data_IF_838865970791
#
_entry.id   IF_838865970791
#
_cell.length_a   1.000
_cell.length_b   1.000
_cell.length_c   1.000
_cell.angle_alpha   90.00
_cell.angle_beta   90.00
_cell.angle_gamma   90.00
#
_symmetry.space_group_name_H-M   'P 1'
#
loop_
_entity.id
_entity.type
_entity.pdbx_description
1 polymer ?
#
# COMPACT_ATOMS: atom_id res chain seq x y z
N UNK A 1 -61.37 -7.98 -89.15
CA UNK A 1 -60.73 -9.78 -88.62
C UNK A 1 -60.47 -9.95 -87.47
N UNK A 2 -61.05 -10.33 -86.49
CA UNK A 2 -60.30 -11.23 -85.28
C UNK A 2 -59.71 -10.55 -84.08
N UNK A 3 -60.44 -10.36 -83.44
CA UNK A 3 -60.80 -11.32 -82.00
C UNK A 3 -58.75 -11.41 -81.00
N UNK A 4 -59.00 -11.18 -79.71
CA UNK A 4 -58.07 -11.46 -79.30
C UNK A 4 -58.65 -11.35 -77.58
N UNK A 5 -58.06 -12.14 -76.75
CA UNK A 5 -58.65 -12.34 -75.38
C UNK A 5 -57.86 -11.28 -74.14
N UNK A 6 -58.58 -11.59 -73.18
CA UNK A 6 -57.92 -11.01 -72.03
C UNK A 6 -56.93 -11.52 -71.12
N UNK A 7 -56.21 -11.03 -70.78
CA UNK A 7 -54.59 -11.66 -70.06
C UNK A 7 -55.11 -11.42 -68.69
N UNK A 8 -54.89 -12.38 -67.80
CA UNK A 8 -55.00 -12.63 -66.55
C UNK A 8 -54.54 -11.85 -65.37
N UNK A 9 -54.57 -11.17 -65.12
CA UNK A 9 -53.82 -10.41 -63.54
C UNK A 9 -53.09 -11.18 -62.56
N UNK A 10 -52.62 -12.01 -62.08
CA UNK A 10 -51.90 -12.80 -61.22
C UNK A 10 -51.84 -11.72 -60.31
N UNK A 11 -52.41 -11.79 -59.35
CA UNK A 11 -51.95 -10.96 -57.73
C UNK A 11 -50.78 -11.68 -56.75
N UNK A 12 -49.80 -11.47 -57.32
CA UNK A 12 -48.94 -11.96 -55.70
C UNK A 12 -48.88 -11.21 -54.72
N UNK A 13 -49.76 -11.37 -53.61
CA UNK A 13 -49.70 -11.23 -52.23
C UNK A 13 -48.40 -11.32 -51.66
N UNK A 14 -47.63 -10.47 -51.47
CA UNK A 14 -46.29 -10.78 -50.72
C UNK A 14 -46.81 -10.55 -49.11
N UNK A 15 -46.97 -11.87 -48.60
CA UNK A 15 -46.61 -11.74 -47.43
C UNK A 15 -45.28 -10.84 -46.69
N UNK A 16 -45.14 -9.71 -46.30
CA UNK A 16 -44.36 -9.51 -45.52
C UNK A 16 -44.23 -10.23 -44.23
N UNK A 17 -43.46 -11.01 -43.11
CA UNK A 17 -43.44 -11.74 -42.03
C UNK A 17 -42.29 -10.61 -41.86
N UNK A 18 -42.72 -9.33 -41.23
CA UNK A 18 -41.65 -8.21 -40.17
C UNK A 18 -41.49 -9.26 -38.79
N UNK A 19 -40.32 -10.20 -39.00
CA UNK A 19 -39.70 -10.49 -37.82
C UNK A 19 -39.42 -9.42 -36.28
N UNK A 20 -39.85 -8.72 -35.95
CA UNK A 20 -39.48 -7.83 -34.67
C UNK A 20 -38.55 -8.70 -34.27
N UNK A 21 -37.46 -8.40 -34.73
CA UNK A 21 -36.59 -9.29 -33.25
C UNK A 21 -36.40 -8.00 -31.99
N UNK A 22 -37.10 -8.80 -31.27
CA UNK A 22 -37.12 -7.97 -29.93
C UNK A 22 -35.87 -8.25 -29.19
N UNK A 23 -34.72 -6.71 -29.53
CA UNK A 23 -33.66 -6.93 -28.65
C UNK A 23 -33.63 -7.05 -27.27
N UNK A 24 -33.90 -8.18 -26.57
CA UNK A 24 -33.85 -8.12 -24.98
C UNK A 24 -33.08 -7.50 -24.87
N UNK A 25 -32.93 -6.30 -23.72
CA UNK A 25 -31.78 -5.64 -23.13
C UNK A 25 -31.04 -6.69 -22.53
N UNK A 26 -29.93 -7.31 -23.30
CA UNK A 26 -28.86 -7.90 -21.75
C UNK A 26 -29.21 -7.76 -20.93
N UNK A 27 -29.94 -8.61 -19.89
CA UNK A 27 -30.19 -7.98 -18.20
C UNK A 27 -28.32 -8.15 -17.95
N UNK A 28 -27.86 -7.12 -17.62
CA UNK A 28 -26.32 -6.95 -16.93
C UNK A 28 -26.91 -7.92 -15.87
N UNK A 29 -25.87 -8.85 -16.21
CA UNK A 29 -25.49 -9.87 -15.02
C UNK A 29 -25.48 -9.25 -13.82
N UNK A 30 -26.17 -9.90 -12.56
CA UNK A 30 -25.75 -8.72 -10.85
C UNK A 30 -24.40 -9.42 -10.60
N UNK A 31 -24.32 -8.37 -9.90
CA UNK A 31 -22.69 -8.33 -9.18
C UNK A 31 -23.18 -9.92 -8.14
N UNK A 32 -24.15 -10.29 -7.60
CA UNK A 32 -24.16 -11.47 -6.87
C UNK A 32 -24.27 -12.85 -7.90
N UNK A 33 -24.85 -12.95 -8.97
CA UNK A 33 -24.84 -13.44 -10.08
C UNK A 33 -23.09 -14.01 -10.36
N UNK A 34 -22.63 -13.17 -10.93
CA UNK A 34 -21.60 -12.66 -11.05
C UNK A 34 -20.65 -13.87 -10.45
N UNK A 35 -20.11 -13.58 -8.92
CA UNK A 35 -19.21 -14.25 -8.05
C UNK A 35 -20.22 -15.84 -7.48
N UNK A 36 -21.39 -15.94 -7.58
CA UNK A 36 -21.97 -16.54 -6.98
C UNK A 36 -21.12 -18.29 -8.10
N UNK A 37 -20.75 -19.12 -7.13
CA UNK A 37 -19.81 -20.13 -7.67
C UNK A 37 -19.02 -20.01 -8.34
N UNK A 38 -18.10 -19.05 -7.96
CA UNK A 38 -16.64 -18.37 -8.89
C UNK A 38 -15.64 -18.19 -8.09
N UNK A 39 -14.08 -18.70 -8.43
CA UNK A 39 -13.12 -18.48 -7.51
C UNK A 39 -12.57 -17.01 -7.99
N UNK A 40 -12.31 -15.93 -6.77
CA UNK A 40 -11.79 -14.61 -7.05
C UNK A 40 -10.37 -14.93 -6.60
N UNK A 41 -9.46 -14.83 -7.63
CA UNK A 41 -7.75 -14.66 -7.44
C UNK A 41 -7.50 -13.85 -6.42
N UNK A 42 -6.56 -13.59 -5.22
CA UNK A 42 -5.73 -12.88 -4.35
C UNK A 42 -4.39 -13.16 -5.15
N UNK A 43 -3.85 -12.37 -5.44
CA UNK A 43 -1.89 -12.28 -5.81
C UNK A 43 -1.67 -11.70 -4.73
N UNK A 44 -0.83 -11.84 -4.25
CA UNK A 44 0.56 -11.19 -3.06
C UNK A 44 1.58 -11.22 -3.77
N UNK A 45 2.64 -10.46 -3.40
CA UNK A 45 3.80 -10.39 -4.07
C UNK A 45 5.10 -10.59 -3.23
N UNK A 46 4.37 -11.43 -2.64
CA UNK A 46 5.25 -12.44 -1.07
C UNK A 46 6.05 -13.64 -1.11
N UNK A 47 6.61 -13.94 -0.37
CA UNK A 47 7.27 -15.16 -0.36
C UNK A 47 5.89 -15.85 0.78
N UNK A 48 5.08 -17.13 0.75
CA UNK A 48 4.31 -17.79 1.18
C UNK A 48 5.23 -17.88 3.44
N UNK A 49 3.87 -17.26 3.76
CA UNK A 49 4.14 -17.55 5.41
C UNK A 49 4.95 -15.65 5.85
N UNK A 50 5.18 -14.88 4.88
CA UNK A 50 6.02 -13.29 5.12
C UNK A 50 4.22 -12.99 5.51
N UNK A 51 4.48 -11.70 6.17
CA UNK A 51 3.32 -10.68 6.41
C UNK A 51 2.46 -10.40 5.25
N UNK A 52 2.68 -10.16 4.12
CA UNK A 52 1.76 -9.77 3.17
C UNK A 52 1.24 -10.97 2.78
N UNK A 53 2.16 -12.03 2.77
CA UNK A 53 1.47 -13.79 2.57
C UNK A 53 0.35 -13.82 3.69
N UNK A 54 0.36 -13.80 5.48
CA UNK A 54 -0.51 -14.00 6.16
C UNK A 54 -1.71 -12.62 6.12
N UNK A 55 -1.54 -11.54 5.68
CA UNK A 55 -2.77 -10.74 5.13
C UNK A 55 -3.72 -10.81 4.25
N UNK A 56 -3.07 -11.68 2.92
CA UNK A 56 -3.54 -11.78 1.70
C UNK A 56 -4.32 -13.30 2.54
N UNK A 57 -4.35 -14.13 3.23
CA UNK A 57 -5.42 -15.49 3.76
C UNK A 57 -6.14 -15.39 4.85
N UNK A 58 -5.72 -13.95 5.19
CA UNK A 58 -6.81 -13.67 6.25
C UNK A 58 -7.65 -12.74 5.69
N UNK A 59 -7.52 -11.82 4.31
CA UNK A 59 -8.50 -11.21 3.65
C UNK A 59 -8.93 -12.31 3.23
N UNK A 60 -8.47 -13.22 2.92
CA UNK A 60 -9.26 -14.45 1.66
C UNK A 60 -10.15 -14.88 2.74
N UNK A 61 -10.01 -15.24 3.60
CA UNK A 61 -11.09 -16.22 4.71
C UNK A 61 -12.12 -15.19 4.71
N UNK A 62 -12.20 -13.74 5.22
CA UNK A 62 -13.04 -12.69 5.82
C UNK A 62 -13.37 -12.43 5.09
N UNK A 63 -12.97 -11.83 3.59
CA UNK A 63 -13.82 -11.13 2.86
C UNK A 63 -14.76 -11.84 1.83
N UNK A 64 -14.84 -13.05 1.85
CA UNK A 64 -16.08 -14.05 1.05
C UNK A 64 -17.39 -13.80 1.69
N UNK A 65 -17.29 -13.55 3.19
CA UNK A 65 -18.73 -13.30 3.64
C UNK A 65 -19.19 -12.09 3.29
N UNK A 66 -18.57 -10.65 3.22
CA UNK A 66 -19.19 -9.86 2.52
C UNK A 66 -19.70 -9.95 1.07
N UNK A 67 -19.00 -10.22 0.68
CA UNK A 67 -18.83 -10.13 -0.99
C UNK A 67 -20.03 -10.93 -1.50
N UNK A 68 -20.96 -9.84 -2.08
CA UNK A 68 -21.99 -10.74 -2.91
C UNK A 68 -21.86 -11.94 -3.52
N UNK A 69 -22.60 -12.96 -3.39
CA UNK A 69 -22.67 -14.14 -4.10
C UNK A 69 -21.35 -15.12 -3.35
N UNK A 70 -20.44 -14.68 -2.30
CA UNK A 70 -19.37 -15.41 -1.66
C UNK A 70 -19.02 -16.15 -2.43
N UNK A 71 -17.81 -15.98 -2.87
CA UNK A 71 -16.87 -16.66 -4.22
C UNK A 71 -16.13 -16.97 -2.86
N UNK A 72 -15.37 -18.06 -3.73
CA UNK A 72 -14.28 -18.92 -2.88
C UNK A 72 -13.11 -17.71 -3.48
N UNK A 73 -12.29 -17.09 -2.27
CA UNK A 73 -10.64 -16.17 -2.57
C UNK A 73 -10.07 -16.86 -2.26
N UNK A 74 -9.05 -17.44 -3.51
CA UNK A 74 -7.72 -17.91 -3.83
C UNK A 74 -6.76 -17.13 -3.46
N UNK A 75 -5.75 -17.00 -2.65
CA UNK A 75 -4.16 -16.43 -2.69
C UNK A 75 -3.35 -17.37 -3.11
N UNK A 76 -2.63 -16.57 -4.07
CA UNK A 76 -1.57 -16.82 -4.80
C UNK A 76 -0.34 -16.19 -4.97
N UNK A 77 0.92 -16.71 -4.86
CA UNK A 77 1.99 -15.96 -4.14
C UNK A 77 2.96 -15.87 -5.78
N UNK A 78 3.09 -14.73 -5.53
CA UNK A 78 3.92 -14.23 -6.87
C UNK A 78 5.11 -13.28 -6.76
N UNK A 79 6.06 -14.20 -6.31
CA UNK A 79 7.24 -13.18 -5.89
C UNK A 79 8.04 -13.04 -7.11
N UNK A 80 9.44 -11.95 -7.20
CA UNK A 80 10.54 -11.62 -8.21
C UNK A 80 10.13 -9.66 -8.10
N UNK A 81 10.92 -9.27 -8.56
CA UNK A 81 11.23 -7.72 -9.04
C UNK A 81 11.42 -7.29 -8.10
N UNK A 82 11.53 -7.36 -6.79
CA UNK A 82 11.30 -6.01 -5.71
C UNK A 82 10.18 -5.54 -5.43
N UNK A 83 9.77 -5.01 -4.68
CA UNK A 83 8.65 -4.31 -4.46
C UNK A 83 7.92 -4.37 -5.12
N UNK A 84 7.15 -5.86 -5.10
CA UNK A 84 5.89 -6.07 -6.16
C UNK A 84 5.77 -5.81 -7.57
N UNK A 85 7.04 -5.42 -8.03
CA UNK A 85 6.67 -4.66 -9.58
C UNK A 85 6.40 -5.51 -10.26
N UNK A 86 7.02 -6.81 -10.50
CA UNK A 86 6.55 -7.86 -11.52
C UNK A 86 4.86 -8.08 -11.19
N UNK A 87 4.36 -7.87 -10.05
CA UNK A 87 2.57 -8.20 -10.10
C UNK A 87 2.27 -6.90 -10.38
N UNK A 88 2.79 -5.90 -9.83
CA UNK A 88 1.57 -4.85 -10.57
C UNK A 88 1.83 -4.48 -12.08
N UNK A 89 2.67 -5.35 -12.67
CA UNK A 89 2.84 -5.15 -14.22
C UNK A 89 2.09 -6.16 -14.52
N UNK A 90 2.13 -7.18 -13.81
CA UNK A 90 1.06 -8.39 -14.98
C UNK A 90 -0.17 -8.00 -14.37
N UNK A 91 -0.72 -7.57 -13.34
CA UNK A 91 -2.37 -6.88 -12.77
C UNK A 91 -2.66 -5.77 -13.84
N UNK A 92 -1.57 -4.98 -14.58
CA UNK A 92 -1.95 -3.76 -15.21
C UNK A 92 -2.07 -4.65 -16.36
N UNK A 93 -1.25 -5.41 -16.97
CA UNK A 93 -1.10 -5.82 -18.56
C UNK A 93 -2.06 -6.77 -18.88
N UNK A 94 -2.10 -7.90 -17.75
CA UNK A 94 -1.92 -9.34 -19.01
C UNK A 94 -3.44 -10.08 -17.75
N UNK A 95 -3.93 -9.10 -16.33
CA UNK A 95 -5.28 -9.57 -15.96
C UNK A 95 -6.55 -9.96 -16.53
N UNK A 96 -7.02 -10.02 -16.01
CA UNK A 96 -8.80 -10.34 -16.24
C UNK A 96 -9.51 -8.92 -15.70
N UNK A 97 -10.21 -8.15 -16.25
CA UNK A 97 -10.39 -6.99 -15.89
C UNK A 97 -11.71 -7.09 -14.86
N UNK A 98 -12.35 -8.18 -14.98
CA UNK A 98 -13.82 -8.66 -14.78
C UNK A 98 -13.81 -8.32 -13.42
N UNK A 99 -13.15 -7.86 -12.39
CA UNK A 99 -13.19 -8.33 -11.00
C UNK A 99 -13.19 -9.71 -10.37
N UNK A 100 -12.67 -10.84 -10.81
CA UNK A 100 -12.22 -12.07 -10.56
C UNK A 100 -10.70 -12.13 -10.19
N UNK A 101 -10.04 -10.84 -10.42
CA UNK A 101 -8.68 -10.79 -9.94
C UNK A 101 -8.02 -9.22 -9.02
N UNK A 102 -7.87 -9.46 -7.99
CA UNK A 102 -6.93 -9.00 -6.95
C UNK A 102 -6.14 -8.79 -6.93
N UNK A 103 -5.12 -7.96 -5.96
CA UNK A 103 -3.91 -8.07 -5.46
C UNK A 103 -3.93 -7.55 -4.42
N UNK A 104 -2.79 -7.84 -3.30
CA UNK A 104 -2.06 -7.12 -2.22
C UNK A 104 -0.82 -6.44 -3.01
N UNK A 105 -0.25 -5.29 -3.13
CA UNK A 105 0.80 -5.04 -3.44
C UNK A 105 1.18 -4.72 -2.54
N UNK A 106 2.69 -4.40 -2.84
CA UNK A 106 3.82 -3.31 -1.52
C UNK A 106 3.50 -1.92 -1.92
N UNK A 107 3.26 -1.58 -0.51
CA UNK A 107 3.48 0.10 -0.18
C UNK A 107 3.82 0.92 -1.44
N UNK A 108 4.87 0.74 -1.28
CA UNK A 108 6.09 1.47 -2.46
C UNK A 108 6.08 1.08 -3.57
N UNK A 109 5.00 0.38 -3.86
CA UNK A 109 5.09 -0.15 -5.61
C UNK A 109 4.77 1.17 -6.04
N UNK A 110 3.38 1.83 -6.31
CA UNK A 110 2.59 3.02 -6.83
C UNK A 110 3.57 3.89 -6.78
N UNK A 111 4.83 4.60 -5.53
CA UNK A 111 6.11 5.36 -5.92
C UNK A 111 7.34 5.13 -6.39
N UNK A 112 7.39 3.79 -6.90
CA UNK A 112 7.93 3.43 -7.79
C UNK A 112 8.09 4.18 -9.49
N UNK A 113 6.57 3.50 -9.82
CA UNK A 113 6.04 4.47 -11.03
C UNK A 113 6.18 5.75 -10.75
N UNK A 114 6.17 6.51 -9.84
CA UNK A 114 6.51 8.15 -10.07
C UNK A 114 7.59 8.47 -9.42
N UNK A 115 8.34 7.52 -9.21
CA UNK A 115 9.77 7.70 -9.43
C UNK A 115 10.51 7.81 -10.43
N UNK A 116 10.29 7.25 -11.79
CA UNK A 116 10.55 7.23 -13.19
C UNK A 116 10.90 5.58 -13.52
N UNK A 117 11.27 4.80 -12.51
CA UNK A 117 11.56 3.28 -12.48
C UNK A 117 11.22 2.57 -14.13
N UNK A 118 12.43 2.29 -14.85
CA UNK A 118 12.24 2.07 -16.35
C UNK A 118 11.63 0.64 -16.18
N UNK A 119 11.29 -0.16 -15.58
CA UNK A 119 10.76 -1.41 -14.98
C UNK A 119 9.58 -1.28 -14.71
N UNK A 120 8.99 -0.31 -14.69
CA UNK A 120 7.79 0.34 -14.43
C UNK A 120 6.71 0.17 -15.80
N UNK A 121 5.75 -0.56 -15.46
CA UNK A 121 4.68 -0.76 -17.00
C UNK A 121 3.23 -0.77 -16.49
N UNK A 122 3.25 -0.05 -15.36
CA UNK A 122 1.48 0.20 -15.19
C UNK A 122 1.37 1.57 -14.76
N UNK A 123 0.22 2.14 -14.88
CA UNK A 123 -0.34 3.69 -14.07
C UNK A 123 -1.20 3.82 -12.94
N UNK A 124 -0.67 3.88 -11.65
CA UNK A 124 -1.01 3.77 -10.22
C UNK A 124 -1.89 4.61 -10.37
N UNK A 125 -2.16 5.86 -11.18
CA UNK A 125 -3.97 6.30 -11.34
C UNK A 125 -5.05 5.65 -11.68
N UNK A 126 -4.59 4.76 -12.53
CA UNK A 126 -5.41 4.14 -13.50
C UNK A 126 -5.80 2.49 -12.91
N UNK A 127 -5.21 2.36 -12.15
CA UNK A 127 -5.61 1.38 -10.94
C UNK A 127 -7.06 0.94 -10.32
N UNK A 128 -7.42 0.05 -10.21
CA UNK A 128 -8.49 0.35 -9.26
C UNK A 128 -8.53 -0.42 -7.95
N UNK A 129 -8.38 0.28 -6.96
CA UNK A 129 -8.14 1.10 -5.89
C UNK A 129 -9.29 0.28 -4.90
N UNK A 130 -9.35 -0.61 -4.15
CA UNK A 130 -9.84 -0.98 -2.94
C UNK A 130 -9.96 -0.97 -1.86
N UNK A 131 -8.53 -0.26 -1.21
CA UNK A 131 -8.14 0.25 0.07
C UNK A 131 -6.97 -0.42 0.52
N UNK A 132 -6.61 -0.25 1.82
CA UNK A 132 -5.67 -0.61 2.58
C UNK A 132 -6.19 -1.07 3.79
N UNK A 133 -5.41 -2.07 4.24
CA UNK A 133 -5.79 -2.81 5.50
C UNK A 133 -5.11 -1.58 6.33
N UNK A 134 -4.11 -0.84 6.49
CA UNK A 134 -3.30 -0.26 7.53
C UNK A 134 -3.30 1.22 6.95
N UNK A 135 -2.98 2.30 7.61
CA UNK A 135 -2.75 3.82 7.23
C UNK A 135 -1.75 4.27 8.03
N UNK A 136 -1.23 2.88 9.22
CA UNK A 136 -0.27 3.45 10.09
C UNK A 136 -0.96 4.03 11.10
N UNK A 137 -2.10 4.55 11.41
CA UNK A 137 -2.97 5.51 12.09
C UNK A 137 -2.35 5.34 13.83
N UNK A 138 -2.10 3.82 13.96
CA UNK A 138 -1.39 3.02 15.33
C UNK A 138 -0.42 3.37 15.27
N UNK A 139 0.06 3.35 14.62
CA UNK A 139 1.61 2.99 14.19
C UNK A 139 2.25 4.37 13.78
N UNK A 140 4.28 3.98 14.59
CA UNK A 140 4.89 4.73 13.72
C UNK A 140 6.50 4.51 13.43
N UNK A 141 7.25 5.10 12.85
CA UNK A 141 8.62 4.89 12.67
C UNK A 141 9.38 5.85 13.52
N UNK A 142 9.96 5.24 14.59
CA UNK A 142 10.63 6.47 15.50
C UNK A 142 12.04 6.26 15.43
N UNK A 143 12.66 7.39 15.27
CA UNK A 143 13.90 7.47 15.60
C UNK A 143 13.91 7.45 17.54
N UNK A 144 14.94 6.20 17.24
CA UNK A 144 14.90 6.11 18.96
C UNK A 144 16.39 5.91 19.04
N UNK A 145 16.81 5.69 20.44
CA UNK A 145 18.61 5.65 21.02
C UNK A 145 18.43 5.02 22.28
N UNK A 146 19.39 4.52 22.47
CA UNK A 146 19.47 4.19 24.00
C UNK A 146 19.11 4.85 25.12
N UNK A 147 18.27 5.02 26.00
CA UNK A 147 18.34 5.74 27.44
C UNK A 147 19.60 6.07 27.92
N UNK A 148 20.66 5.56 27.86
CA UNK A 148 22.07 5.89 27.80
C UNK A 148 22.65 7.03 27.56
N UNK A 149 22.17 7.62 25.84
CA UNK A 149 22.71 8.21 25.35
C UNK A 149 22.10 9.55 25.86
N UNK A 150 22.98 10.72 25.39
CA UNK A 150 23.30 12.00 25.81
C UNK A 150 22.38 12.87 25.96
N UNK A 151 21.43 12.96 24.29
CA UNK A 151 20.32 13.45 24.03
C UNK A 151 19.09 13.08 24.75
N UNK A 152 18.54 13.55 25.45
CA UNK A 152 17.04 13.93 25.86
C UNK A 152 15.81 13.80 24.84
N UNK A 153 16.39 15.13 23.90
CA UNK A 153 15.30 15.37 22.96
C UNK A 153 15.75 15.92 21.54
N UNK A 154 14.86 16.01 20.94
CA UNK A 154 15.22 16.04 19.39
C UNK A 154 16.23 17.30 19.50
N UNK A 155 16.21 18.36 20.01
CA UNK A 155 16.74 19.91 19.91
C UNK A 155 18.25 19.31 21.00
N UNK A 156 18.70 18.60 21.71
CA UNK A 156 19.83 18.30 22.17
C UNK A 156 20.48 17.24 20.67
N UNK A 157 20.11 17.12 19.84
CA UNK A 157 20.56 16.27 18.48
C UNK A 157 20.74 17.63 17.71
N UNK A 158 20.43 18.56 17.89
CA UNK A 158 20.42 19.65 16.91
C UNK A 158 21.67 20.36 17.60
N UNK A 159 21.41 20.81 18.96
CA UNK A 159 22.80 21.49 19.58
C UNK A 159 23.84 21.15 19.27
N UNK A 160 24.77 19.89 18.69
CA UNK A 160 25.82 19.61 18.30
C UNK A 160 26.54 18.37 19.67
N UNK A 161 27.95 17.96 19.78
CA UNK A 161 28.00 16.76 20.53
C UNK A 161 28.61 16.04 19.85
N UNK A 162 28.41 14.69 20.68
CA UNK A 162 28.16 13.38 20.31
C UNK A 162 27.70 12.39 19.39
N UNK A 163 27.85 12.77 17.68
CA UNK A 163 26.45 12.45 16.82
C UNK A 163 25.88 10.91 17.26
N UNK A 164 24.87 10.85 17.46
CA UNK A 164 24.27 9.27 17.49
C UNK A 164 24.37 8.68 16.40
N UNK A 165 25.21 7.74 16.25
CA UNK A 165 25.37 5.93 15.32
C UNK A 165 24.02 5.38 15.46
N UNK A 166 23.59 6.08 13.81
CA UNK A 166 22.42 5.33 13.65
C UNK A 166 22.41 3.94 12.63
N UNK A 167 21.87 2.67 13.30
CA UNK A 167 22.50 1.55 12.47
C UNK A 167 21.23 1.10 11.44
N UNK A 168 21.75 1.13 10.11
CA UNK A 168 20.87 0.83 9.19
C UNK A 168 21.15 -0.65 8.33
N UNK A 169 19.99 -0.66 7.64
CA UNK A 169 19.72 -2.23 6.85
C UNK A 169 20.84 -1.44 5.42
N UNK A 170 19.89 -2.27 3.80
CA UNK A 170 20.63 -1.82 2.84
C UNK A 170 20.23 -1.04 2.33
N UNK A 171 20.26 -0.85 1.42
CA UNK A 171 20.00 0.11 0.49
C UNK A 171 18.30 0.61 -0.01
N UNK A 172 17.72 1.80 -0.35
CA UNK A 172 16.26 2.00 -0.07
C UNK A 172 15.33 1.45 1.34
N UNK A 173 16.24 0.68 2.19
CA UNK A 173 15.34 0.61 3.21
C UNK A 173 14.76 1.82 4.25
N UNK A 174 13.53 1.49 4.58
CA UNK A 174 13.09 2.96 5.59
C UNK A 174 13.91 3.38 6.61
N UNK A 175 14.36 2.57 7.46
CA UNK A 175 15.64 3.11 8.45
C UNK A 175 16.55 3.91 7.61
N UNK A 176 16.99 3.78 6.51
CA UNK A 176 18.23 3.98 5.84
C UNK A 176 17.92 5.81 5.27
N UNK A 177 16.53 5.51 4.68
CA UNK A 177 15.96 6.87 4.30
C UNK A 177 15.84 7.92 5.35
N UNK A 178 15.00 7.42 5.98
CA UNK A 178 14.46 8.04 7.40
C UNK A 178 15.92 8.94 8.35
N UNK A 179 16.51 7.91 8.28
CA UNK A 179 18.17 8.20 9.08
C UNK A 179 19.13 9.29 7.88
N UNK A 180 18.52 9.18 6.64
CA UNK A 180 19.28 10.50 5.93
C UNK A 180 18.53 11.61 5.77
N UNK A 181 17.69 11.30 5.88
CA UNK A 181 16.33 12.84 6.25
C UNK A 181 16.61 13.36 7.39
N UNK A 182 16.65 12.45 8.44
CA UNK A 182 17.10 12.88 9.66
C UNK A 182 18.79 13.87 9.78
N UNK A 183 19.49 13.18 8.95
CA UNK A 183 20.79 14.16 8.90
C UNK A 183 20.31 15.18 7.89
N UNK A 184 20.48 14.80 6.82
CA UNK A 184 20.78 15.86 5.39
C UNK A 184 19.30 16.94 5.23
N UNK A 185 18.30 16.65 5.91
CA UNK A 185 16.95 17.49 5.62
C UNK A 185 16.95 18.35 7.44
N UNK A 186 16.64 17.31 8.24
CA UNK A 186 16.40 18.14 9.42
C UNK A 186 17.63 18.50 9.79
N UNK A 187 18.53 18.34 9.75
CA UNK A 187 19.95 18.97 10.08
C UNK A 187 20.31 18.22 11.89
N UNK A 188 20.12 17.02 11.93
CA UNK A 188 20.04 16.42 12.97
C UNK A 188 21.07 15.79 13.55
N UNK A 189 21.86 15.71 14.50
CA UNK A 189 23.66 15.51 14.72
C UNK A 189 23.51 13.66 14.47
N UNK A 190 23.52 13.17 13.51
CA UNK A 190 23.46 11.69 13.49
C UNK A 190 24.16 11.37 12.55
N UNK A 191 25.03 10.01 12.91
CA UNK A 191 25.66 9.09 11.72
C UNK A 191 25.29 8.13 11.45
N UNK A 192 25.17 8.04 10.14
CA UNK A 192 24.28 6.83 9.42
C UNK A 192 25.59 5.20 9.55
N UNK A 193 24.66 4.33 10.23
CA UNK A 193 26.06 2.83 10.27
C UNK A 193 25.41 2.00 9.35
N UNK A 194 25.91 1.39 8.08
CA UNK A 194 25.62 1.15 7.12
C UNK A 194 25.73 -0.78 6.91
N UNK A 195 25.37 -1.45 6.60
CA UNK A 195 25.45 -2.94 6.48
C UNK A 195 25.11 -3.81 7.20
N UNK A 196 23.92 -3.60 8.12
CA UNK A 196 23.36 -4.59 9.14
C UNK A 196 22.35 -5.37 8.17
N UNK A 197 22.33 -6.78 8.50
CA UNK A 197 21.96 -7.65 7.48
C UNK A 197 20.00 -7.50 7.75
N UNK A 198 19.91 -6.70 8.67
CA UNK A 198 18.35 -7.10 9.39
C UNK A 198 18.21 -5.86 10.28
N UNK A 199 17.30 -6.11 10.58
CA UNK A 199 16.67 -5.04 11.83
C UNK A 199 17.16 -5.71 13.46
N UNK A 200 16.99 -7.02 13.48
CA UNK A 200 17.52 -7.61 14.65
C UNK A 200 18.76 -7.33 15.02
N UNK A 201 19.79 -7.87 13.75
CA UNK A 201 21.02 -7.06 13.80
C UNK A 201 21.37 -6.07 14.36
N UNK A 202 20.57 -5.28 13.91
CA UNK A 202 20.56 -3.28 14.82
C UNK A 202 20.35 -3.45 15.73
N UNK A 203 19.33 -3.97 16.53
CA UNK A 203 19.13 -4.26 17.93
C UNK A 203 20.25 -4.61 18.96
N UNK A 204 20.53 -6.01 18.44
CA UNK A 204 22.03 -6.23 18.92
C UNK A 204 23.15 -5.55 18.85
N UNK A 205 23.46 -4.87 17.71
CA UNK A 205 24.61 -3.85 17.98
C UNK A 205 24.39 -2.42 19.04
N UNK A 206 23.00 -2.35 18.97
CA UNK A 206 22.39 -1.46 20.17
C UNK A 206 22.75 -1.71 21.43
N UNK A 207 22.40 -3.28 21.30
CA UNK A 207 22.58 -3.33 23.07
C UNK A 207 23.90 -3.53 23.21
N UNK A 208 25.25 -3.85 22.24
CA UNK A 208 26.37 -3.79 22.45
C UNK A 208 26.77 -2.70 22.41
N UNK A 209 26.25 -1.51 22.03
CA UNK A 209 26.92 0.10 22.53
C UNK A 209 27.61 0.23 20.87
N UNK A 210 27.59 -0.95 19.88
CA UNK A 210 28.21 -0.52 18.36
C UNK A 210 27.41 0.99 17.30
N UNK A 211 26.49 1.53 17.75
CA UNK A 211 25.55 2.17 17.64
C UNK A 211 24.98 2.51 18.94
N UNK A 212 24.14 3.50 18.82
CA UNK A 212 23.45 4.86 19.71
C UNK A 212 21.95 4.07 19.38
N UNK A 213 22.00 4.11 18.39
CA UNK A 213 19.89 4.06 18.16
C UNK A 213 19.54 3.45 16.93
N UNK A 214 19.02 3.55 16.05
CA UNK A 214 18.16 3.47 14.98
C UNK A 214 16.68 3.86 14.88
N UNK A 215 16.22 3.91 13.63
CA UNK A 215 15.08 4.12 13.01
C UNK A 215 14.11 2.93 12.96
N UNK A 216 13.05 2.59 13.53
CA UNK A 216 12.33 1.47 13.08
C UNK A 216 10.97 1.96 13.45
N UNK A 217 9.92 0.84 13.19
CA UNK A 217 8.62 0.77 13.65
C UNK A 217 8.43 0.63 14.82
N UNK A 218 7.45 1.08 15.50
CA UNK A 218 6.70 0.63 16.57
C UNK A 218 6.55 -0.34 17.17
N UNK A 219 5.76 -1.00 16.30
CA UNK A 219 4.96 -2.19 16.45
C UNK A 219 6.30 -3.59 16.56
N UNK A 220 7.08 -2.73 15.19
CA UNK A 220 8.41 -4.02 15.26
C UNK A 220 9.41 -4.19 16.66
N UNK A 221 9.17 -3.20 17.14
CA UNK A 221 9.89 -2.66 18.48
C UNK A 221 9.34 -3.59 19.69
N UNK A 222 7.91 -3.24 19.67
CA UNK A 222 6.84 -3.38 20.69
C UNK A 222 6.90 -5.34 20.53
N UNK A 223 7.38 -5.86 19.47
CA UNK A 223 7.10 -7.13 19.05
C UNK A 223 8.50 -7.89 19.32
N UNK A 224 9.73 -7.52 18.98
CA UNK A 224 11.24 -8.07 19.05
C UNK A 224 11.43 -7.38 20.43
N UNK A 225 10.97 -6.66 21.48
CA UNK A 225 12.34 -5.82 22.33
C UNK A 225 10.88 -5.56 23.12
N UNK A 226 9.95 -5.66 23.85
CA UNK A 226 8.79 -5.29 24.68
C UNK A 226 9.33 -4.95 25.53
N UNK A 227 10.33 -6.17 26.21
CA UNK A 227 10.77 -6.07 27.44
C UNK A 227 12.09 -4.84 28.47
N UNK A 228 12.61 -4.53 26.64
CA UNK A 228 13.07 -3.42 26.82
C UNK A 228 12.68 -2.33 26.79
N UNK A 229 11.33 -2.16 25.51
CA UNK A 229 10.51 -1.06 25.21
C UNK A 229 10.09 -0.66 26.99
N UNK A 230 9.21 -1.86 27.28
CA UNK A 230 8.83 -1.57 28.91
C UNK A 230 9.68 -1.53 30.53
N UNK A 231 10.93 -1.40 29.94
CA UNK A 231 12.46 -1.19 31.01
C UNK A 231 12.33 -0.05 30.39
N UNK A 232 12.25 1.26 29.57
CA UNK A 232 12.36 2.74 28.66
C UNK A 232 14.07 2.17 28.74
N UNK A 233 14.31 1.17 28.12
CA UNK A 233 15.54 1.56 27.45
C UNK A 233 15.66 2.04 26.39
N UNK A 234 14.89 2.54 25.57
CA UNK A 234 14.95 2.89 24.62
C UNK A 234 14.51 4.26 24.27
N UNK A 235 14.56 5.57 24.02
CA UNK A 235 14.39 7.24 23.77
C UNK A 235 13.67 7.36 22.50
N UNK A 236 12.62 7.48 22.04
CA UNK A 236 12.57 8.00 21.01
C UNK A 236 12.53 9.24 21.20
N UNK A 237 13.00 9.90 20.06
CA UNK A 237 13.02 11.43 19.84
C UNK A 237 12.44 11.92 18.94
N UNK A 238 11.79 11.67 17.65
CA UNK A 238 11.25 11.49 16.57
C UNK A 238 10.33 10.78 16.07
N UNK A 239 9.29 11.23 15.25
CA UNK A 239 8.09 9.81 15.16
C UNK A 239 7.96 10.13 13.37
N UNK A 240 8.18 9.21 12.79
CA UNK A 240 7.96 9.37 10.92
C UNK A 240 6.89 8.60 10.86
N UNK A 241 6.56 8.76 9.45
CA UNK A 241 4.87 8.09 8.85
C UNK A 241 3.49 8.37 9.75
N UNK A 242 3.92 9.84 9.86
CA UNK A 242 2.52 9.98 10.26
C UNK A 242 2.25 11.67 10.52
N UNK A 243 1.27 12.02 10.26
CA UNK A 243 0.71 13.52 10.24
C UNK A 243 0.65 14.02 11.65
N UNK A 244 0.05 13.22 12.49
CA UNK A 244 -0.29 13.48 13.65
C UNK A 244 0.73 12.84 14.80
N UNK A 245 1.07 13.66 16.01
CA UNK A 245 1.72 13.22 16.99
C UNK A 245 1.38 11.32 17.15
N UNK A 246 2.24 10.23 17.67
CA UNK A 246 0.78 9.52 18.04
C UNK A 246 0.60 9.70 19.74
N UNK A 247 -0.65 9.26 20.30
CA UNK A 247 -1.32 9.41 21.43
C UNK A 247 -0.60 8.53 22.49
N UNK A 248 0.10 7.83 22.59
CA UNK A 248 0.81 7.10 23.24
C UNK A 248 2.22 7.64 23.97
N UNK A 249 2.65 8.49 22.52
CA UNK A 249 3.84 9.05 23.26
C UNK A 249 3.83 10.60 22.33
N UNK A 250 3.01 11.60 22.99
CA UNK A 250 2.48 12.61 22.83
C UNK A 250 3.65 13.40 22.47
N UNK A 251 4.80 13.75 23.87
CA UNK A 251 5.73 14.48 23.56
C UNK A 251 6.90 14.59 22.41
N UNK A 252 6.69 12.89 21.84
CA UNK A 252 7.58 12.83 20.90
C UNK A 252 7.31 13.80 19.47
N UNK A 253 8.08 14.87 18.89
CA UNK A 253 7.28 14.95 17.45
C UNK A 253 8.01 14.76 16.57
N UNK A 254 6.53 14.81 14.99
CA UNK A 254 6.86 14.09 14.25
C UNK A 254 7.41 14.85 13.47
N UNK A 255 8.34 14.26 12.30
CA UNK A 255 9.43 14.84 11.37
C UNK A 255 8.88 15.68 10.62
N UNK A 256 7.49 16.14 10.82
CA UNK A 256 6.91 17.53 9.83
C UNK A 256 7.61 18.56 10.59
N UNK A 257 7.25 18.66 11.96
CA UNK A 257 7.42 19.66 12.91
C UNK A 257 8.44 20.09 12.86
N UNK A 258 9.86 19.61 12.31
CA UNK A 258 11.11 20.00 12.67
C UNK A 258 11.85 21.09 11.82
N UNK A 259 10.55 21.44 10.66
CA UNK A 259 11.03 22.08 9.99
C UNK A 259 9.87 22.74 9.51
N UNK A 260 10.26 24.22 8.51
CA UNK A 260 9.36 24.88 7.97
C UNK A 260 9.93 25.14 6.64
N UNK A 261 10.78 24.68 6.07
CA UNK A 261 11.10 24.37 4.45
C UNK A 261 10.33 23.88 3.60
N UNK A 262 9.63 24.20 2.73
CA UNK A 262 8.50 23.68 1.90
C UNK A 262 9.27 22.58 1.22
N UNK A 263 10.22 23.04 0.54
CA UNK A 263 10.98 21.56 -0.09
C UNK A 263 11.28 20.47 0.70
N UNK A 264 12.03 20.74 2.04
CA UNK A 264 12.15 19.44 2.78
C UNK A 264 10.72 18.95 3.22
N UNK A 265 9.68 19.52 3.80
CA UNK A 265 8.48 19.06 4.20
C UNK A 265 7.49 18.03 2.67
N UNK A 266 8.02 18.94 1.67
CA UNK A 266 7.42 18.01 0.17
C UNK A 266 8.15 16.78 0.08
N UNK A 267 9.84 16.26 0.79
CA UNK A 267 10.69 15.12 0.92
C UNK A 267 9.94 14.07 1.95
N UNK A 268 9.48 14.78 2.85
CA UNK A 268 9.03 14.01 4.09
C UNK A 268 7.91 13.56 3.81
N UNK A 269 6.90 14.20 3.02
CA UNK A 269 5.67 14.04 2.47
C UNK A 269 5.86 12.96 1.52
N UNK A 270 6.63 13.02 0.60
CA UNK A 270 6.80 12.04 -0.55
C UNK A 270 7.62 10.50 0.37
N UNK A 271 8.40 10.59 0.81
CA UNK A 271 9.08 9.50 1.89
C UNK A 271 7.88 8.86 2.63
N UNK A 272 6.99 9.25 3.31
CA UNK A 272 5.73 9.07 4.27
C UNK A 272 4.63 8.29 3.43
N UNK A 273 4.32 8.62 2.57
CA UNK A 273 3.15 8.68 1.66
C UNK A 273 2.65 6.98 1.87
N UNK A 274 3.72 6.48 1.14
CA UNK A 274 3.68 4.53 1.18
C UNK A 274 2.86 4.08 2.63
N UNK A 275 3.42 4.60 3.35
CA UNK A 275 2.85 4.42 4.73
C UNK A 275 1.45 4.37 5.44
N UNK A 276 0.92 5.41 4.40
CA UNK A 276 -1.18 5.78 4.29
C UNK A 276 -1.60 4.66 3.62
N UNK A 277 -1.30 3.48 3.21
CA UNK A 277 -1.66 2.74 2.28
C UNK A 277 -0.63 1.45 2.85
N UNK A 278 -0.34 1.03 3.75
CA UNK A 278 0.59 0.13 4.11
C UNK A 278 0.52 -1.17 3.35
N UNK A 279 -1.09 -1.47 3.35
CA UNK A 279 -1.04 -3.03 3.17
C UNK A 279 -2.31 -2.69 1.62
N UNK A 280 -2.07 -2.02 0.65
CA UNK A 280 -2.96 -2.09 -0.09
C UNK A 280 -3.42 -2.91 -1.42
N UNK A 281 -4.80 -3.25 -1.33
CA UNK A 281 -5.32 -3.76 -1.99
C UNK A 281 -6.49 -3.22 -3.41
N UNK A 282 -5.90 -4.11 -4.56
CA UNK A 282 -5.80 -3.27 -5.87
C UNK A 282 -6.44 -4.42 -6.67
N UNK A 283 -7.23 -3.54 -7.80
CA UNK A 283 -7.92 -4.62 -9.32
C UNK A 283 -7.26 -3.75 -10.14
N UNK A 284 -6.84 -4.58 -11.34
CA UNK A 284 -6.76 -4.52 -12.56
C UNK A 284 -7.76 -2.89 -12.74
N UNK A 285 -6.82 -1.97 -13.97
CA UNK A 285 -7.57 -0.90 -14.66
C UNK A 285 -9.27 -1.65 -14.92
N UNK A 286 -9.84 -0.54 -15.28
CA UNK A 286 -11.43 -1.05 -15.95
C UNK A 286 -12.08 -2.40 -15.24
N UNK A 287 -11.84 -2.44 -14.41
CA UNK A 287 -12.98 -3.26 -13.69
C UNK A 287 -14.19 -2.37 -13.67
N UNK A 288 -15.65 -3.34 -14.19
CA UNK A 288 -17.27 -2.36 -14.26
C UNK A 288 -17.16 -2.01 -12.73
N UNK A 289 -17.81 -0.99 -12.77
CA UNK A 289 -17.94 -0.38 -11.84
C UNK A 289 -19.19 -0.76 -10.03
N UNK A 290 -20.14 -1.29 -10.86
CA UNK A 290 -20.49 -2.32 -9.89
C UNK A 290 -19.71 -3.23 -9.47
N UNK A 291 -19.01 -4.03 -9.93
CA UNK A 291 -17.62 -4.96 -9.33
C UNK A 291 -16.78 -4.27 -8.72
N UNK A 292 -16.15 -3.19 -9.08
CA UNK A 292 -15.08 -2.15 -7.93
C UNK A 292 -15.84 -1.84 -7.18
N UNK A 293 -17.18 -1.23 -6.96
CA UNK A 293 -17.50 -1.18 -5.85
C UNK A 293 -17.89 -2.33 -5.03
N UNK A 294 -18.30 -3.39 -5.51
CA UNK A 294 -18.94 -4.30 -4.53
C UNK A 294 -17.36 -4.88 -3.47
N UNK A 295 -16.54 -5.58 -4.65
CA UNK A 295 -15.24 -5.74 -3.96
C UNK A 295 -14.90 -4.21 -2.88
N UNK A 296 -14.89 -2.98 -3.33
CA UNK A 296 -14.40 -2.24 -1.73
C UNK A 296 -15.06 -2.05 -1.01
N UNK A 297 -16.41 -2.47 -1.09
CA UNK A 297 -17.51 -2.31 -0.07
C UNK A 297 -17.27 -3.55 1.08
N UNK A 298 -16.80 -4.99 0.35
CA UNK A 298 -17.00 -5.91 1.07
C UNK A 298 -15.69 -6.03 1.68
N UNK A 299 -14.70 -5.41 1.41
CA UNK A 299 -13.12 -5.02 2.14
C UNK A 299 -13.14 -4.05 2.89
N UNK A 300 -13.75 -2.92 2.88
CA UNK A 300 -14.28 -1.77 4.14
C UNK A 300 -15.31 -2.77 5.09
N UNK A 301 -16.04 -3.51 4.35
CA UNK A 301 -17.15 -4.15 5.65
C UNK A 301 -16.18 -5.41 6.57
N UNK A 302 -15.76 -5.94 5.88
CA UNK A 302 -14.22 -7.27 6.55
C UNK A 302 -13.80 -6.48 7.36
N UNK A 303 -12.58 -5.61 7.16
CA UNK A 303 -11.70 -4.67 7.74
C UNK A 303 -12.27 -3.77 9.19
N UNK A 304 -12.94 -3.75 9.06
CA UNK A 304 -14.31 -3.26 10.72
C UNK A 304 -14.67 -4.68 11.36
N UNK A 305 -14.52 -5.74 10.31
CA UNK A 305 -15.48 -6.92 11.53
C UNK A 305 -14.17 -6.80 12.71
N UNK A 306 -15.55 -7.36 13.91
CA UNK A 306 -14.24 -7.63 14.74
C UNK A 306 -13.72 -8.77 14.85
N UNK A 307 -13.87 -9.66 14.30
CA UNK A 307 -13.50 -11.14 14.02
C UNK A 307 -12.22 -10.49 13.12
N UNK A 308 -12.02 -10.32 12.02
CA UNK A 308 -11.15 -9.64 11.60
C UNK A 308 -10.05 -9.23 11.73
N UNK A 309 -10.20 -7.97 12.87
CA UNK A 309 -9.47 -6.88 13.37
C UNK A 309 -8.84 -8.25 14.90
N UNK A 310 -9.58 -8.67 15.38
CA UNK A 310 -9.34 -9.85 16.28
C UNK A 310 -7.89 -10.87 16.15
N UNK A 311 -8.18 -11.28 14.72
CA UNK A 311 -7.05 -12.11 14.49
C UNK A 311 -5.86 -11.34 13.70
N UNK A 312 -6.64 -9.66 13.26
CA UNK A 312 -5.17 -9.37 12.39
C UNK A 312 -4.39 -8.78 13.52
N UNK A 313 -4.89 -8.25 14.26
CA UNK A 313 -3.85 -7.90 15.76
C UNK A 313 -3.45 -8.99 16.72
N UNK A 314 -3.60 -10.35 16.50
CA UNK A 314 -2.31 -11.76 16.77
C UNK A 314 -1.32 -11.41 15.97
N UNK A 315 -1.60 -11.27 14.83
CA UNK A 315 -0.26 -10.96 13.88
C UNK A 315 0.33 -10.00 13.97
N UNK A 316 -0.08 -9.23 14.64
CA UNK A 316 0.68 -7.99 15.28
C UNK A 316 0.73 -6.62 13.92
N UNK A 317 -0.86 -6.97 13.13
CA UNK A 317 -0.99 -6.39 12.17
C UNK A 317 -1.62 -4.57 12.85
N UNK A 318 -1.35 -3.65 12.29
CA UNK A 318 -1.86 -2.33 12.20
C UNK A 318 -3.21 -2.57 11.55
N UNK A 319 -4.29 -2.47 12.34
CA UNK A 319 -6.08 -2.43 11.49
C UNK A 319 -6.50 -0.89 11.85
N UNK A 320 -5.76 -0.02 10.54
CA UNK A 320 -6.72 1.44 10.79
C UNK A 320 -7.23 1.34 8.81
N UNK A 321 -7.80 0.87 8.81
CA UNK A 321 -8.59 0.74 6.71
C UNK A 321 -8.69 2.11 7.01
N UNK A 322 -8.28 2.05 5.67
CA UNK A 322 -8.73 2.93 4.43
C UNK A 322 -9.54 2.59 3.70
N UNK A 323 -10.64 3.32 2.60
CA UNK A 323 -11.05 2.91 1.61
C UNK A 323 -10.47 3.09 -0.06
N UNK A 324 -10.49 2.97 -1.17
CA UNK A 324 -9.83 2.73 -2.60
C UNK A 324 -9.72 4.41 -2.92
N UNK A 325 -10.85 5.64 -2.30
CA UNK A 325 -10.59 7.17 -2.45
C UNK A 325 -9.79 7.83 -1.80
N UNK A 326 -9.65 7.13 -0.58
CA UNK A 326 -8.08 7.64 -0.13
C UNK A 326 -6.99 7.08 -0.34
N UNK A 327 -6.86 5.60 -0.64
CA UNK A 327 -5.54 5.49 -1.31
C UNK A 327 -5.30 6.52 -2.89
N UNK A 328 -6.56 6.47 -3.73
CA UNK A 328 -5.86 6.77 -4.75
C UNK A 328 -5.75 8.32 -4.53
N UNK A 329 -5.93 8.55 -3.08
CA UNK A 329 -5.61 10.34 -3.08
C UNK A 329 -4.18 10.93 -2.54
N UNK A 330 -3.96 9.65 -1.34
CA UNK A 330 -2.54 9.38 -1.78
C UNK A 330 -1.48 9.23 -2.80
N UNK A 331 -1.92 8.75 -3.70
CA UNK A 331 -0.93 8.42 -4.92
C UNK A 331 -1.33 9.53 -5.83
N UNK A 332 -2.18 10.18 -6.04
CA UNK A 332 -2.20 11.56 -6.61
C UNK A 332 -1.35 12.80 -5.55
N UNK A 333 -1.22 12.69 -4.55
CA UNK A 333 -0.20 14.07 -3.48
C UNK A 333 0.81 13.08 -3.93
N UNK A 334 1.46 12.29 -3.95
CA UNK A 334 3.08 11.66 -4.18
C UNK A 334 3.07 11.94 -6.16
N UNK A 335 2.15 11.73 -6.89
CA UNK A 335 2.50 12.36 -7.98
C UNK A 335 2.46 13.74 -8.68
N UNK A 336 1.71 14.08 -7.48
CA UNK A 336 2.02 15.80 -7.66
C UNK A 336 3.49 16.48 -7.24
N UNK A 337 4.14 15.85 -6.64
CA UNK A 337 5.34 16.06 -5.82
C UNK A 337 6.70 16.66 -6.92
N UNK A 338 7.02 17.84 -6.70
CA UNK A 338 7.93 18.29 -7.65
C UNK A 338 8.97 17.37 -8.36
N UNK A 339 9.09 17.83 -9.50
CA UNK A 339 10.10 16.72 -9.84
C UNK A 339 11.94 16.95 -9.87
N UNK A 340 12.29 18.02 -8.64
CA UNK A 340 13.54 17.87 -7.87
C UNK A 340 13.31 17.36 -6.82
N UNK A 341 12.01 17.42 -6.11
CA UNK A 341 12.00 16.72 -4.75
C UNK A 341 12.44 15.31 -5.25
N UNK A 342 11.47 14.50 -5.85
CA UNK A 342 11.33 13.13 -6.62
C UNK A 342 12.93 12.96 -6.64
N UNK A 343 13.58 13.82 -7.52
CA UNK A 343 14.94 13.20 -8.00
C UNK A 343 16.25 13.58 -6.49
N UNK A 344 15.78 14.12 -5.74
CA UNK A 344 16.25 14.51 -4.25
C UNK A 344 16.48 13.20 -3.51
N UNK A 345 14.64 12.71 -3.47
CA UNK A 345 14.52 11.30 -3.19
C UNK A 345 15.26 9.96 -3.64
N UNK A 346 15.45 10.29 -5.22
CA UNK A 346 15.64 9.04 -5.79
C UNK A 346 17.44 8.99 -5.50
N UNK A 347 18.50 10.38 -5.42
CA UNK A 347 19.31 10.01 -4.78
C UNK A 347 19.72 9.38 -3.58
N UNK A 348 19.00 9.76 -2.22
CA UNK A 348 18.51 9.16 -1.53
C UNK A 348 18.33 7.76 -1.16
N UNK A 349 17.90 6.94 -1.97
CA UNK A 349 17.26 5.27 -1.93
C UNK A 349 18.54 4.80 -2.98
N UNK A 350 19.45 5.35 -3.56
CA UNK A 350 20.37 5.02 -4.61
C UNK A 350 21.21 4.15 -3.97
N UNK A 351 21.42 2.89 -4.52
CA UNK A 351 22.71 2.12 -3.89
C UNK A 351 24.03 3.11 -4.17
N UNK A 352 24.74 3.02 -2.75
CA UNK A 352 26.28 3.48 -2.50
C UNK A 352 27.12 2.14 -2.83
#
# INVERSE_FOLDING_TARGET
MASGLPGLRKLWAILGVCAALTITPAAAQSVEQFYKGRTVTLFVASEPGGINDLTARLIARHMSNFLPGKPTIVVQNLTGGGSGLVLANRLYVNAEKDGSVIAILERGTPQLAIQGDPNVRFDPLKMTWLGSVSSYANDAYLLQVNSSFPAKTVDDLRKGGTPARLGTTGAGATNLVFSIISKDVLGLNVQVVRGYRGVAAVFLAQQRGEVDGQINGLSAIKIGQMSLWQAGAFRPLVAFSRTTRLPELPDVPIGRELTQDPKALSLISFAEAPFYIALPLVAPPDVPPDRAKALGTAFMDMARDPGFVAEAQKLGLDVSPVDGNAVIEVIRQMAATPKDVIAQFNAIVAPK
#
